data_IF_906947289059
#
_entry.id   IF_906947289059
#
_cell.length_a   1.000
_cell.length_b   1.000
_cell.length_c   1.000
_cell.angle_alpha   90.00
_cell.angle_beta   90.00
_cell.angle_gamma   90.00
#
_symmetry.space_group_name_H-M   'P 1'
#
loop_
_entity.id
_entity.type
_entity.pdbx_description
1 polymer ?
#
# COMPACT_ATOMS: atom_id res chain seq x y z
N UNK A 1 13.50 4.47 0.22
CA UNK A 1 13.93 2.77 0.14
C UNK A 1 13.57 2.66 -1.49
N UNK A 2 14.25 2.21 -1.92
CA UNK A 2 14.79 2.22 -3.51
C UNK A 2 14.23 1.17 -4.14
N UNK A 3 13.10 1.74 -5.31
CA UNK A 3 12.65 0.66 -5.82
C UNK A 3 13.29 -0.44 -7.05
N UNK A 4 14.60 -0.94 -6.46
CA UNK A 4 15.32 -2.06 -6.82
C UNK A 4 15.30 -2.74 -5.82
N UNK A 5 15.10 -3.03 -4.73
CA UNK A 5 14.54 -3.77 -3.16
C UNK A 5 13.34 -4.60 -4.06
N UNK A 6 12.40 -3.59 -4.31
CA UNK A 6 10.99 -4.38 -4.99
C UNK A 6 10.69 -5.00 -6.10
N UNK A 7 11.32 -4.43 -7.22
CA UNK A 7 12.12 -4.77 -8.24
C UNK A 7 12.52 -6.38 -8.36
N UNK A 8 13.49 -6.88 -7.12
CA UNK A 8 13.98 -8.06 -7.29
C UNK A 8 13.81 -8.83 -6.76
N UNK A 9 12.32 -8.57 -5.89
CA UNK A 9 11.13 -9.60 -4.92
C UNK A 9 10.61 -9.73 -6.09
N UNK A 10 10.09 -9.44 -6.88
CA UNK A 10 8.83 -9.48 -7.78
C UNK A 10 10.20 -10.39 -9.32
N UNK A 11 10.93 -10.32 -9.60
CA UNK A 11 12.04 -10.83 -10.29
C UNK A 11 12.31 -11.99 -9.25
N UNK A 12 12.41 -12.00 -8.86
CA UNK A 12 12.36 -13.56 -7.86
C UNK A 12 11.60 -14.43 -7.69
N UNK A 13 10.05 -14.05 -7.28
CA UNK A 13 9.00 -14.44 -7.43
C UNK A 13 8.70 -15.17 -8.60
N UNK A 14 8.48 -14.07 -10.10
CA UNK A 14 8.38 -14.37 -10.70
C UNK A 14 9.12 -15.80 -11.40
N UNK A 15 10.21 -15.61 -10.90
CA UNK A 15 11.22 -16.93 -11.19
C UNK A 15 10.48 -17.90 -10.67
N UNK A 16 10.37 -17.87 -9.19
CA UNK A 16 9.45 -19.26 -8.97
C UNK A 16 8.45 -19.47 -9.19
N UNK A 17 7.43 -18.70 -10.22
CA UNK A 17 6.24 -19.03 -10.48
C UNK A 17 6.65 -19.50 -12.26
N UNK A 18 7.35 -19.43 -13.16
CA UNK A 18 8.08 -19.61 -14.01
C UNK A 18 8.31 -21.45 -14.21
N UNK A 19 9.12 -21.24 -12.74
CA UNK A 19 9.50 -22.85 -12.23
C UNK A 19 8.19 -23.67 -11.60
N UNK A 20 7.17 -23.51 -12.33
CA UNK A 20 6.03 -24.37 -12.52
C UNK A 20 5.75 -24.96 -10.48
N UNK A 21 6.12 -24.30 -9.34
CA UNK A 21 5.82 -24.29 -8.09
C UNK A 21 4.58 -24.40 -7.74
N UNK A 22 3.64 -25.09 -7.18
CA UNK A 22 2.49 -25.48 -6.95
C UNK A 22 2.13 -24.10 -6.23
N UNK A 23 3.06 -24.29 -5.21
CA UNK A 23 2.48 -22.79 -4.04
C UNK A 23 2.39 -21.84 -4.45
N UNK A 24 2.78 -21.13 -5.68
CA UNK A 24 2.31 -19.83 -6.50
C UNK A 24 0.93 -20.11 -7.30
N UNK A 25 0.44 -21.37 -7.55
CA UNK A 25 -0.64 -21.65 -8.39
C UNK A 25 -2.05 -20.41 -7.90
N UNK A 26 -2.00 -20.21 -8.90
CA UNK A 26 -3.52 -19.16 -9.13
C UNK A 26 -2.97 -17.49 -8.18
N UNK A 27 -2.26 -17.64 -8.48
CA UNK A 27 -1.78 -15.84 -8.02
C UNK A 27 -1.88 -15.12 -8.82
N UNK A 28 -2.40 -13.67 -8.74
CA UNK A 28 -2.31 -12.84 -9.67
C UNK A 28 -1.89 -11.83 -9.40
N UNK A 29 -1.58 -10.85 -10.54
CA UNK A 29 -0.88 -9.60 -10.14
C UNK A 29 -1.74 -8.65 -10.53
N UNK A 30 -1.57 -7.61 -9.05
CA UNK A 30 -2.31 -6.65 -9.03
C UNK A 30 -1.76 -4.93 -8.84
N UNK A 31 -2.27 -4.38 -10.06
CA UNK A 31 -1.45 -2.72 -9.82
C UNK A 31 -1.95 -2.14 -8.90
N UNK A 32 -1.29 -1.30 -8.25
CA UNK A 32 -1.60 -0.47 -6.94
C UNK A 32 -1.16 0.82 -7.60
N UNK A 33 -1.83 1.82 -7.30
CA UNK A 33 -1.73 3.53 -7.73
C UNK A 33 -2.25 4.02 -6.45
N UNK A 34 -1.23 4.90 -5.94
CA UNK A 34 -1.63 5.55 -5.00
C UNK A 34 -1.76 7.20 -5.70
N UNK A 35 -2.55 7.69 -5.64
CA UNK A 35 -2.85 9.08 -6.36
C UNK A 35 -2.72 10.35 -5.45
N UNK A 36 -3.37 10.12 -4.71
CA UNK A 36 -3.82 11.51 -3.52
C UNK A 36 -4.20 11.14 -1.93
N UNK A 37 -3.96 11.80 -0.75
CA UNK A 37 -4.98 11.60 0.00
C UNK A 37 -5.42 12.96 0.14
N UNK A 38 -6.24 13.21 1.70
CA UNK A 38 -7.16 13.97 2.23
C UNK A 38 -7.03 13.93 3.41
N UNK A 39 -6.01 14.30 4.48
CA UNK A 39 -5.90 14.40 5.77
C UNK A 39 -6.86 15.42 6.49
N UNK A 40 -7.38 14.87 7.70
CA UNK A 40 -8.52 15.95 8.22
C UNK A 40 -7.37 16.77 9.21
N UNK A 41 -6.37 16.27 9.69
CA UNK A 41 -5.73 17.50 10.51
C UNK A 41 -4.41 17.22 10.54
N UNK A 42 -3.63 18.52 10.77
CA UNK A 42 -1.99 18.50 10.74
C UNK A 42 -1.37 17.67 12.12
N UNK A 43 -0.57 16.62 11.85
CA UNK A 43 0.68 16.35 13.01
C UNK A 43 1.23 16.50 13.50
N UNK A 44 2.15 17.71 12.52
CA UNK A 44 3.47 18.92 13.18
C UNK A 44 2.85 19.72 13.82
N UNK A 45 3.83 20.57 14.63
CA UNK A 45 3.42 21.54 15.55
C UNK A 45 2.86 22.71 14.44
N UNK A 46 3.19 22.99 13.05
CA UNK A 46 2.94 23.76 12.50
C UNK A 46 1.61 23.53 11.35
N UNK A 47 0.43 22.52 12.14
CA UNK A 47 -0.89 22.42 11.64
C UNK A 47 -0.83 21.69 9.88
N UNK A 48 0.56 20.87 9.90
CA UNK A 48 0.66 20.11 8.64
C UNK A 48 1.30 18.96 9.02
N UNK A 49 1.68 18.23 7.88
CA UNK A 49 1.91 16.54 7.66
C UNK A 49 3.25 16.58 6.85
N UNK A 50 3.74 15.47 6.86
CA UNK A 50 4.75 15.35 5.53
C UNK A 50 4.19 13.68 5.70
N UNK A 51 3.17 13.15 4.55
CA UNK A 51 2.29 11.59 5.15
C UNK A 51 3.38 10.79 3.65
N UNK A 52 3.20 9.63 4.36
CA UNK A 52 3.35 8.59 3.23
C UNK A 52 2.82 7.73 3.56
N UNK A 53 2.26 6.53 2.44
CA UNK A 53 1.58 5.73 2.60
C UNK A 53 2.70 4.31 1.99
N UNK A 54 2.29 3.22 3.18
CA UNK A 54 2.82 1.94 2.71
C UNK A 54 1.29 0.74 2.67
N UNK A 55 1.62 0.15 2.23
CA UNK A 55 0.82 -1.48 1.44
C UNK A 55 1.67 -2.83 2.11
N UNK A 56 1.28 -3.44 2.97
CA UNK A 56 1.71 -5.13 3.25
C UNK A 56 0.45 -5.72 3.39
N UNK A 57 1.07 -7.26 3.36
CA UNK A 57 0.12 -8.29 3.71
C UNK A 57 -0.31 -8.31 5.27
N UNK A 58 -1.60 -8.24 5.39
CA UNK A 58 -2.18 -8.33 7.06
C UNK A 58 -1.64 -10.08 7.62
N UNK A 59 -1.34 -10.02 8.58
CA UNK A 59 -0.82 -11.31 9.21
C UNK A 59 -0.45 -11.57 10.79
N UNK A 60 0.02 -12.28 11.40
CA UNK A 60 0.75 -12.53 12.63
C UNK A 60 2.12 -12.46 12.88
N UNK A 61 2.59 -12.71 11.74
CA UNK A 61 4.58 -12.21 11.55
C UNK A 61 4.14 -10.88 10.84
N UNK A 62 5.15 -10.21 12.25
CA UNK A 62 4.94 -8.71 11.36
C UNK A 62 5.23 -8.01 9.99
N UNK A 63 4.24 -7.19 9.45
CA UNK A 63 4.09 -6.54 8.82
C UNK A 63 5.25 -6.58 7.89
N UNK A 64 5.61 -7.29 6.68
CA UNK A 64 6.21 -7.33 5.58
C UNK A 64 5.35 -6.50 4.64
N UNK A 65 6.18 -5.13 4.59
CA UNK A 65 5.75 -4.02 3.99
C UNK A 65 6.11 -4.18 2.39
N UNK A 66 5.19 -4.14 1.53
CA UNK A 66 5.75 -4.23 0.25
C UNK A 66 5.77 -3.19 -1.23
N UNK A 67 5.79 -2.35 -0.53
CA UNK A 67 5.90 -0.64 -1.30
C UNK A 67 5.63 0.41 -0.23
N UNK A 68 6.25 1.08 -0.42
CA UNK A 68 6.15 2.49 0.35
C UNK A 68 6.10 3.40 -1.04
N UNK A 69 5.49 4.70 -0.46
CA UNK A 69 5.41 5.95 -1.51
C UNK A 69 6.63 7.03 -1.24
N UNK A 70 7.33 7.93 -1.63
CA UNK A 70 7.71 8.78 -1.51
C UNK A 70 6.81 9.94 -0.15
N UNK A 71 7.90 10.33 0.86
CA UNK A 71 7.26 11.44 1.67
C UNK A 71 6.89 12.39 0.95
N UNK A 72 5.67 13.51 1.00
CA UNK A 72 5.44 14.69 0.68
C UNK A 72 5.51 15.77 1.80
N UNK A 73 5.66 16.82 1.93
CA UNK A 73 6.07 17.20 3.02
C UNK A 73 5.36 18.74 3.05
N UNK A 74 5.16 19.21 4.01
CA UNK A 74 4.08 19.99 4.87
C UNK A 74 2.72 20.22 3.59
N UNK A 75 1.44 18.95 3.46
CA UNK A 75 0.83 18.94 3.09
C UNK A 75 -0.61 18.20 4.05
N UNK A 76 -1.41 18.46 3.99
CA UNK A 76 -2.62 17.83 4.44
C UNK A 76 -3.78 17.25 2.72
N UNK A 77 -2.84 17.05 1.69
CA UNK A 77 -3.34 17.23 0.89
C UNK A 77 -2.51 16.27 -0.05
N UNK A 78 -1.41 15.38 0.13
CA UNK A 78 -0.32 14.89 -0.58
C UNK A 78 -1.09 14.31 -1.60
N UNK A 79 -0.42 13.86 -2.97
CA UNK A 79 -0.58 13.51 -4.34
C UNK A 79 1.03 13.32 -4.42
N UNK A 80 0.72 11.54 -4.61
CA UNK A 80 1.82 10.99 -4.46
C UNK A 80 2.00 10.34 -6.29
N UNK A 81 1.01 10.08 -7.28
CA UNK A 81 0.91 9.43 -8.34
C UNK A 81 2.23 8.43 -8.38
N UNK A 82 2.36 7.21 -6.91
CA UNK A 82 2.87 6.44 -7.49
C UNK A 82 2.63 5.25 -7.17
N UNK A 83 3.11 3.93 -8.24
CA UNK A 83 2.55 2.53 -8.18
C UNK A 83 3.24 1.63 -7.83
N UNK A 84 2.93 0.67 -7.55
CA UNK A 84 3.31 -0.36 -7.55
C UNK A 84 2.91 -2.23 -8.15
N UNK A 85 3.86 -3.19 -8.60
CA UNK A 85 2.49 -3.83 -8.77
C UNK A 85 2.56 -5.14 -7.20
N UNK A 86 1.63 -5.95 -6.94
CA UNK A 86 1.95 -6.31 -5.82
C UNK A 86 1.14 -8.10 -6.58
N UNK A 87 1.41 -9.00 -5.69
CA UNK A 87 1.29 -10.63 -6.21
C UNK A 87 0.51 -10.79 -4.91
N UNK A 88 -1.00 -11.43 -5.65
CA UNK A 88 -2.24 -11.77 -4.52
C UNK A 88 -2.61 -13.07 -4.23
N UNK A 89 -2.08 -13.82 -3.73
CA UNK A 89 -2.89 -15.27 -3.49
C UNK A 89 -3.71 -15.69 -3.38
N UNK A 90 -4.93 -16.27 -3.48
CA UNK A 90 -6.59 -16.47 -3.02
C UNK A 90 -6.35 -16.96 -1.69
N UNK A 91 -5.41 -17.82 -1.45
CA UNK A 91 -5.34 -18.13 0.43
C UNK A 91 -5.04 -16.94 1.36
N UNK A 92 -4.16 -15.57 0.84
CA UNK A 92 -4.24 -14.72 1.87
C UNK A 92 -4.54 -13.25 0.96
N UNK A 93 -6.28 -13.09 0.98
CA UNK A 93 -5.96 -11.89 -0.34
C UNK A 93 -6.14 -10.56 0.49
N UNK A 94 -6.19 -10.90 2.48
CA UNK A 94 -6.20 -9.02 2.78
C UNK A 94 -4.92 -8.66 3.14
N UNK A 95 -4.93 -7.23 2.63
CA UNK A 95 -3.66 -6.21 2.60
C UNK A 95 -4.14 -5.24 3.53
N UNK A 96 -3.28 -4.48 4.13
CA UNK A 96 -3.24 -3.55 4.81
C UNK A 96 -2.89 -2.39 3.91
N UNK A 97 -3.02 -1.29 3.98
CA UNK A 97 -2.51 0.11 3.78
C UNK A 97 -2.61 1.17 4.61
N UNK A 98 -1.47 1.86 4.72
CA UNK A 98 -1.42 2.31 6.29
C UNK A 98 -0.39 4.03 5.91
N UNK A 99 -1.39 4.74 6.54
CA UNK A 99 -0.59 6.52 5.77
C UNK A 99 0.37 6.90 7.45
N UNK A 100 1.32 7.29 7.07
CA UNK A 100 2.25 7.79 8.12
C UNK A 100 2.46 9.19 8.28
N UNK A 101 3.07 9.86 9.13
CA UNK A 101 3.57 11.08 9.27
C UNK A 101 4.86 10.90 9.35
N UNK A 102 5.41 11.21 8.62
CA UNK A 102 7.33 11.29 8.69
C UNK A 102 7.92 12.43 9.75
N UNK A 103 8.30 11.90 10.99
CA UNK A 103 8.86 12.89 11.67
C UNK A 103 10.33 12.84 11.98
N UNK A 104 11.25 13.80 12.59
CA UNK A 104 12.79 13.30 12.75
C UNK A 104 13.13 12.17 13.73
N UNK A 105 12.14 12.20 14.73
CA UNK A 105 12.33 11.26 15.94
C UNK A 105 11.48 9.72 15.78
N UNK A 106 10.77 10.19 15.50
CA UNK A 106 9.10 8.75 15.28
C UNK A 106 8.25 9.44 14.51
N UNK A 107 8.31 8.51 13.88
CA UNK A 107 6.98 8.52 12.76
C UNK A 107 5.05 8.76 13.66
N UNK A 108 4.75 9.32 13.01
CA UNK A 108 3.53 9.11 13.55
C UNK A 108 2.50 8.63 13.35
N UNK A 109 1.23 8.01 13.63
CA UNK A 109 0.72 6.77 13.05
C UNK A 109 -0.66 7.87 12.68
N UNK A 110 -0.95 8.24 11.39
CA UNK A 110 -2.39 8.95 10.97
C UNK A 110 -3.47 7.75 10.90
N UNK A 111 -3.16 6.72 9.94
CA UNK A 111 -4.67 5.48 9.70
C UNK A 111 -4.15 4.08 8.99
N UNK A 112 -5.39 3.37 8.73
CA UNK A 112 -5.27 2.36 7.97
C UNK A 112 -6.25 2.31 7.12
N UNK A 113 -6.55 1.33 6.49
CA UNK A 113 -7.64 0.52 5.91
C UNK A 113 -6.84 -0.66 5.13
N UNK A 114 -8.21 -1.81 5.09
CA UNK A 114 -8.05 -2.89 4.76
C UNK A 114 -8.81 -2.98 3.46
N UNK A 115 -7.82 -3.56 2.74
CA UNK A 115 -8.46 -4.00 1.35
C UNK A 115 -8.40 -6.07 1.49
N UNK A 116 -9.46 -5.94 0.84
CA UNK A 116 -9.54 -7.08 0.06
C UNK A 116 -9.37 -7.83 -1.16
N UNK A 117 -8.74 -8.32 -2.13
CA UNK A 117 -8.47 -8.67 -3.56
C UNK A 117 -9.92 -10.12 -3.47
N UNK A 118 -10.13 -10.00 -4.85
CA UNK A 118 -10.12 -9.13 -5.65
C UNK A 118 -11.17 -7.93 -5.39
N UNK A 119 -10.89 -6.19 -5.99
CA UNK A 119 -11.54 -5.36 -5.87
C UNK A 119 -12.76 -5.31 -7.27
N UNK A 120 -13.84 -4.71 -6.44
CA UNK A 120 -14.75 -4.61 -7.49
C UNK A 120 -14.76 -3.66 -7.94
N UNK A 121 -14.24 -2.40 -7.61
CA UNK A 121 -13.70 -1.09 -8.43
C UNK A 121 -12.32 -1.04 -8.60
N UNK A 122 -11.88 -0.32 -9.54
CA UNK A 122 -10.89 0.03 -10.08
C UNK A 122 -10.55 1.17 -9.35
N UNK A 123 -11.32 2.23 -9.21
CA UNK A 123 -10.55 3.60 -8.17
C UNK A 123 -11.91 3.29 -6.69
N UNK A 124 -10.63 3.59 -6.08
CA UNK A 124 -11.33 3.60 -4.41
C UNK A 124 -10.97 4.29 -3.41
N UNK A 125 -11.95 4.79 -2.80
CA UNK A 125 -11.73 5.94 -1.55
C UNK A 125 -11.64 5.52 -0.69
N UNK A 126 -10.74 4.84 0.16
CA UNK A 126 -10.59 4.57 1.19
C UNK A 126 -10.48 5.37 2.53
N UNK A 127 -11.50 4.94 3.27
CA UNK A 127 -11.33 5.52 4.39
C UNK A 127 -10.69 5.33 5.17
N UNK A 128 -9.33 5.92 5.74
CA UNK A 128 -8.26 5.43 6.99
C UNK A 128 -8.99 6.13 8.59
N UNK A 129 -8.96 5.04 9.18
CA UNK A 129 -9.57 4.94 10.49
C UNK A 129 -7.89 4.99 11.14
N UNK A 130 -7.71 5.73 12.14
CA UNK A 130 -6.52 5.80 13.86
C UNK A 130 -6.99 4.11 14.07
N UNK A 131 -6.39 4.03 15.85
CA UNK A 131 -6.68 2.83 16.62
C UNK A 131 -8.16 2.95 16.54
N UNK A 132 -8.20 3.67 17.24
CA UNK A 132 -9.13 4.18 17.94
C UNK A 132 -10.87 3.80 17.14
N UNK A 133 -10.76 3.92 16.15
CA UNK A 133 -11.69 4.06 14.78
C UNK A 133 -12.21 4.95 14.43
N UNK A 134 -11.37 6.18 14.72
CA UNK A 134 -11.88 7.53 14.21
C UNK A 134 -11.52 7.84 12.88
N UNK A 135 -12.10 8.51 12.03
CA UNK A 135 -11.48 8.74 10.26
C UNK A 135 -10.75 9.69 10.66
N UNK A 136 -9.46 9.38 9.90
CA UNK A 136 -8.35 10.74 10.17
C UNK A 136 -8.03 11.26 8.74
N UNK A 137 -8.22 10.38 7.75
CA UNK A 137 -8.05 10.35 6.16
C UNK A 137 -8.40 9.93 5.34
N UNK A 138 -8.53 10.12 4.11
CA UNK A 138 -9.48 9.96 2.59
C UNK A 138 -8.54 9.23 2.03
N UNK A 139 -8.50 8.09 1.46
CA UNK A 139 -7.25 8.14 0.36
C UNK A 139 -7.45 7.71 -1.20
N UNK A 140 -7.34 8.09 -2.11
CA UNK A 140 -7.62 7.58 -3.36
C UNK A 140 -6.46 6.81 -3.64
N UNK A 141 -6.78 5.51 -4.27
CA UNK A 141 -6.20 4.35 -4.86
C UNK A 141 -7.16 3.72 -6.23
N UNK A 142 -6.18 4.28 -7.47
CA UNK A 142 -6.59 3.05 -8.55
C UNK A 142 -5.86 1.24 -8.42
N UNK A 143 -6.89 0.77 -8.32
CA UNK A 143 -6.05 -0.65 -8.21
C UNK A 143 -6.73 -1.53 -9.03
N UNK A 144 -5.69 -1.98 -10.50
CA UNK A 144 -6.36 -2.78 -11.66
C UNK A 144 -5.72 -4.23 -11.22
N UNK A 145 -6.40 -5.02 -12.45
CA UNK A 145 -5.98 -6.54 -12.16
C UNK A 145 -5.11 -6.31 -13.50
N UNK A 146 -3.59 -6.61 -12.86
CA UNK A 146 -2.43 -6.20 -14.08
C UNK A 146 -2.55 -8.05 -15.14
N UNK A 147 -3.79 -8.82 -14.98
CA UNK A 147 -3.44 -10.25 -15.53
C UNK A 147 -2.87 -11.24 -14.90
N UNK A 148 -2.69 -12.41 -15.24
CA UNK A 148 -1.63 -13.60 -14.69
C UNK A 148 -0.53 -13.56 -15.49
N UNK A 149 0.50 -14.23 -14.64
CA UNK A 149 2.11 -14.65 -14.97
C UNK A 149 2.05 -15.50 -16.55
N UNK A 150 2.32 -14.73 -17.61
CA UNK A 150 2.18 -15.29 -19.43
C UNK A 150 3.88 -15.63 -18.93
N UNK A 151 4.43 -16.71 -18.99
CA UNK A 151 5.81 -17.25 -18.85
C UNK A 151 6.31 -16.84 -20.10
#
# INVERSE_FOLDING_TARGET
MSLYGDILKVSILLCFMAKGNKKYENHKFWKVRFTSAEIDHGYDSNNKADPYVRIGKKGKIMNKWLFQTRVKEATLSPKWDQETRIVVSPKNPDYIIEIWDQDPIKDDFIGFAEIKFPVQEELQHLVLNDRSGKKTAVLIVSIEEDGWFRP
#
